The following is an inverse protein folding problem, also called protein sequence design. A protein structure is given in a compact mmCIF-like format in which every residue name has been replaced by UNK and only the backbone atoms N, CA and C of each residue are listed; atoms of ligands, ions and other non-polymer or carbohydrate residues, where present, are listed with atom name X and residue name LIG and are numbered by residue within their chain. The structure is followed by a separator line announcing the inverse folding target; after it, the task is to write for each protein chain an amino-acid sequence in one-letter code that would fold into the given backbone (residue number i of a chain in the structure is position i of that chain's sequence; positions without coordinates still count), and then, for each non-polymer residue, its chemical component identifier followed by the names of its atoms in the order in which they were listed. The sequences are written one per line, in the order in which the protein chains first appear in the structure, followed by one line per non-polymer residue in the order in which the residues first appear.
data_IF_300768346422
#
_entry.id   IF_300768346422
#
_cell.length_a   1.000
_cell.length_b   1.000
_cell.length_c   1.000
_cell.angle_alpha   90.00
_cell.angle_beta   90.00
_cell.angle_gamma   90.00
#
_symmetry.space_group_name_H-M   'P 1'
#
loop_
_entity.id
_entity.type
_entity.pdbx_description
1 polymer ?
#
# COMPACT_ATOMS: atom_id res chain seq x y z
N UNK A 1 -14.86 -36.67 34.37
CA UNK A 1 -13.47 -37.00 34.07
C UNK A 1 -12.94 -35.99 33.98
N UNK A 2 -11.55 -36.43 34.77
CA UNK A 2 -10.30 -35.08 35.30
C UNK A 2 -9.85 -34.43 33.99
N UNK A 3 -10.41 -33.07 33.74
CA UNK A 3 -9.42 -32.09 32.98
C UNK A 3 -8.21 -31.79 33.68
N UNK A 4 -7.28 -33.27 33.34
CA UNK A 4 -5.70 -32.81 33.97
C UNK A 4 -5.06 -31.34 33.48
N UNK A 5 -5.20 -30.59 34.49
CA UNK A 5 -4.44 -29.03 34.00
C UNK A 5 -3.33 -28.63 33.20
N UNK A 6 -2.72 -30.05 33.10
CA UNK A 6 -1.33 -30.08 32.22
C UNK A 6 -1.47 -30.71 30.71
N UNK A 7 -2.69 -31.34 30.53
CA UNK A 7 -3.63 -31.77 29.04
C UNK A 7 -2.90 -30.93 28.29
N UNK A 8 -2.90 -29.70 28.05
CA UNK A 8 -2.28 -28.33 27.53
C UNK A 8 -0.75 -28.51 27.24
N UNK A 9 -0.24 -28.52 27.90
CA UNK A 9 1.26 -28.72 27.64
C UNK A 9 1.78 -29.60 27.25
N UNK A 10 1.21 -30.74 27.81
CA UNK A 10 1.65 -32.08 27.12
C UNK A 10 1.48 -31.82 25.53
N UNK A 11 0.40 -31.83 25.30
CA UNK A 11 0.36 -30.89 23.69
C UNK A 11 1.18 -30.51 23.06
N UNK A 12 1.73 -28.82 23.65
CA UNK A 12 2.03 -28.58 23.27
C UNK A 12 3.55 -29.06 22.88
N UNK A 13 4.42 -29.59 23.72
CA UNK A 13 5.39 -30.14 24.08
C UNK A 13 5.73 -31.60 22.97
N UNK A 14 4.70 -32.23 22.55
CA UNK A 14 4.21 -33.27 21.31
C UNK A 14 4.50 -32.42 20.28
N UNK A 15 3.76 -31.40 19.97
CA UNK A 15 3.61 -30.39 19.15
C UNK A 15 5.16 -29.70 18.54
N UNK A 16 6.01 -29.67 19.59
CA UNK A 16 7.47 -28.82 19.69
C UNK A 16 8.02 -29.83 19.01
N UNK A 17 8.07 -31.14 19.73
CA UNK A 17 9.05 -32.23 18.96
C UNK A 17 8.57 -32.63 17.88
N UNK A 18 7.36 -33.02 17.52
CA UNK A 18 7.32 -33.24 15.95
C UNK A 18 7.73 -32.59 14.77
N UNK A 19 7.64 -30.83 15.37
CA UNK A 19 8.11 -29.92 14.60
C UNK A 19 9.12 -29.85 14.46
N UNK A 20 10.25 -30.27 15.19
CA UNK A 20 11.71 -30.52 15.23
C UNK A 20 12.45 -31.51 14.33
N UNK A 21 11.74 -32.47 14.64
CA UNK A 21 11.83 -33.69 13.68
C UNK A 21 11.28 -34.02 12.44
N UNK A 22 10.27 -33.71 12.29
CA UNK A 22 9.38 -33.94 11.03
C UNK A 22 8.66 -34.97 11.18
N UNK A 23 8.51 -35.49 12.16
CA UNK A 23 7.87 -36.95 11.66
C UNK A 23 6.62 -36.66 11.54
N UNK A 24 5.72 -37.26 10.96
CA UNK A 24 4.13 -37.67 10.70
C UNK A 24 3.56 -38.55 12.30
N UNK A 25 2.70 -38.00 12.71
CA UNK A 25 1.65 -39.02 14.15
C UNK A 25 0.59 -39.44 13.42
N UNK A 26 -0.09 -40.06 14.10
CA UNK A 26 -1.46 -40.05 14.61
C UNK A 26 -2.38 -39.47 15.42
N UNK A 27 -3.52 -39.44 15.30
CA UNK A 27 -4.53 -39.04 16.40
C UNK A 27 -4.41 -39.68 17.52
N UNK A 28 -4.47 -41.19 17.31
CA UNK A 28 -4.64 -41.86 18.57
C UNK A 28 -2.74 -41.51 19.44
N UNK A 29 -1.83 -41.20 18.91
CA UNK A 29 -0.40 -41.09 19.12
C UNK A 29 -0.68 -39.46 20.30
N UNK A 30 -1.29 -38.75 19.45
CA UNK A 30 -1.77 -37.86 20.25
C UNK A 30 -2.27 -37.60 21.30
N UNK A 31 -3.28 -38.27 21.47
CA UNK A 31 -4.63 -38.58 22.45
C UNK A 31 -3.40 -39.73 23.71
N UNK A 32 -2.85 -40.64 23.39
CA UNK A 32 -1.58 -41.21 23.99
C UNK A 32 -1.02 -39.90 24.98
N UNK A 33 -0.35 -39.17 24.25
CA UNK A 33 0.73 -38.18 24.67
C UNK A 33 -0.24 -36.94 25.26
N UNK A 34 -1.27 -36.38 25.04
CA UNK A 34 -1.61 -35.41 25.28
C UNK A 34 -2.56 -35.61 26.62
N UNK A 35 -3.09 -36.43 26.48
CA UNK A 35 -4.28 -37.32 27.41
C UNK A 35 -5.69 -36.70 26.75
N UNK A 36 -5.91 -35.90 25.69
CA UNK A 36 -7.31 -35.85 25.13
C UNK A 36 -7.59 -36.73 24.35
N UNK A 37 -9.69 -36.47 24.84
CA UNK A 37 -9.90 -37.32 23.86
C UNK A 37 -10.05 -37.17 22.13
N UNK A 38 -10.10 -38.50 21.49
CA UNK A 38 -10.01 -38.46 19.47
C UNK A 38 -11.31 -36.74 19.85
N UNK A 39 -12.29 -36.52 20.04
CA UNK A 39 -13.63 -36.10 19.86
C UNK A 39 -13.05 -34.69 19.80
N UNK A 40 -11.84 -34.19 21.18
CA UNK A 40 -11.09 -33.00 21.21
C UNK A 40 -10.39 -32.74 20.52
N UNK A 41 -9.80 -33.80 19.88
CA UNK A 41 -8.54 -33.37 18.98
C UNK A 41 -9.21 -33.09 17.49
N UNK A 42 -10.24 -34.07 17.10
CA UNK A 42 -11.07 -33.08 15.53
C UNK A 42 -11.56 -32.01 16.00
N UNK A 43 -12.37 -31.70 17.23
CA UNK A 43 -12.52 -30.05 17.12
C UNK A 43 -11.34 -29.32 17.47
N UNK A 44 -10.26 -29.21 17.79
CA UNK A 44 -9.23 -28.17 18.16
C UNK A 44 -8.46 -28.40 16.69
N UNK A 45 -8.28 -29.90 16.16
CA UNK A 45 -7.82 -29.77 14.31
C UNK A 45 -8.49 -29.03 13.77
N UNK A 46 -9.98 -28.68 13.83
CA UNK A 46 -10.59 -28.11 13.02
C UNK A 46 -11.07 -26.64 12.96
N UNK A 47 -10.98 -26.13 14.33
CA UNK A 47 -11.26 -24.75 14.88
C UNK A 47 -10.02 -24.00 15.09
N UNK A 48 -8.70 -25.15 15.50
CA UNK A 48 -7.96 -24.15 15.94
C UNK A 48 -6.65 -24.45 15.92
N UNK A 49 -6.25 -25.71 15.03
CA UNK A 49 -4.90 -26.22 14.60
C UNK A 49 -4.69 -26.71 13.24
N UNK A 50 -5.54 -26.23 12.18
CA UNK A 50 -5.75 -25.97 11.22
C UNK A 50 -4.02 -25.62 10.51
N UNK A 51 -4.04 -24.43 10.98
CA UNK A 51 -2.77 -23.66 10.65
C UNK A 51 -1.39 -24.07 11.63
N UNK A 52 -1.41 -25.05 11.91
CA UNK A 52 -0.50 -25.84 12.44
C UNK A 52 -0.11 -27.32 12.27
N UNK A 53 -0.87 -27.99 11.92
CA UNK A 53 -1.03 -29.21 10.60
C UNK A 53 -1.32 -28.84 9.48
N UNK A 54 -0.52 -30.06 8.75
CA UNK A 54 -0.61 -30.27 7.64
C UNK A 54 -0.78 -31.89 7.37
N UNK A 55 -1.60 -32.38 6.38
CA UNK A 55 -2.10 -33.63 6.00
C UNK A 55 -0.72 -34.45 5.35
N UNK A 56 0.35 -35.42 5.55
CA UNK A 56 1.33 -36.61 4.88
C UNK A 56 0.17 -37.69 4.20
N UNK A 57 -0.93 -37.86 4.79
CA UNK A 57 -1.00 -39.10 4.28
C UNK A 57 -2.56 -39.21 4.34
N UNK A 58 -3.38 -40.37 4.14
CA UNK A 58 -4.39 -40.78 5.06
C UNK A 58 -4.17 -41.26 6.40
N UNK A 59 -4.45 -40.75 7.72
CA UNK A 59 -4.85 -40.49 8.66
C UNK A 59 -3.01 -40.07 9.44
N UNK A 60 -2.29 -39.66 8.95
CA UNK A 60 -0.84 -39.08 9.17
C UNK A 60 -0.93 -37.61 9.06
N UNK A 61 -0.53 -37.06 9.76
CA UNK A 61 -0.06 -35.61 10.33
C UNK A 61 0.99 -35.23 10.65
N UNK A 62 1.60 -34.02 9.75
CA UNK A 62 3.08 -33.60 10.36
C UNK A 62 2.57 -32.34 11.21
N UNK A 63 3.63 -31.70 12.23
CA UNK A 63 2.96 -30.39 12.20
C UNK A 63 4.45 -29.31 11.94
N UNK A 64 3.62 -28.68 11.21
CA UNK A 64 4.57 -27.49 10.52
C UNK A 64 5.75 -26.86 11.48
N UNK A 65 6.82 -26.70 10.44
CA UNK A 65 8.38 -26.27 11.40
C UNK A 65 7.59 -24.30 11.83
N UNK A 66 6.76 -24.06 11.32
CA UNK A 66 6.42 -22.61 12.17
C UNK A 66 6.05 -22.97 13.45
N UNK A 67 5.30 -24.14 13.80
CA UNK A 67 5.20 -24.50 15.30
C UNK A 67 6.36 -23.95 16.32
N UNK A 68 7.56 -24.30 15.51
CA UNK A 68 8.55 -23.59 16.30
C UNK A 68 8.83 -22.15 16.96
N UNK A 69 7.82 -21.12 16.13
CA UNK A 69 8.30 -19.73 16.30
C UNK A 69 7.04 -19.69 17.35
N UNK A 70 6.27 -20.59 17.66
CA UNK A 70 5.05 -20.52 18.99
C UNK A 70 5.67 -20.78 20.35
N UNK A 71 5.32 -19.64 21.30
CA UNK A 71 5.60 -20.22 22.61
C UNK A 71 5.12 -20.96 23.15
N UNK A 72 5.10 -21.44 24.45
CA UNK A 72 3.84 -22.32 25.25
C UNK A 72 2.92 -21.61 25.50
N UNK A 73 3.17 -20.37 26.14
CA UNK A 73 1.90 -19.24 26.47
C UNK A 73 1.24 -18.88 25.39
N UNK A 74 1.53 -18.64 24.14
CA UNK A 74 0.69 -18.40 22.87
C UNK A 74 -0.06 -19.23 22.67
N UNK A 75 0.64 -20.76 22.45
CA UNK A 75 -0.30 -22.12 22.19
C UNK A 75 -1.49 -22.36 23.54
N UNK A 76 -1.26 -22.03 24.28
CA UNK A 76 -2.34 -22.14 25.34
C UNK A 76 -3.17 -21.07 25.38
N UNK A 77 -2.82 -19.30 25.33
CA UNK A 77 -4.04 -18.73 24.56
C UNK A 77 -4.76 -19.03 23.65
N UNK A 78 -4.35 -19.51 22.38
CA UNK A 78 -5.03 -19.96 21.22
C UNK A 78 -5.66 -21.38 21.19
N UNK A 79 -5.49 -22.49 22.45
CA UNK A 79 -6.22 -22.95 22.58
C UNK A 79 -7.57 -22.82 23.65
N UNK A 80 -7.88 -21.40 24.14
CA UNK A 80 -8.59 -20.79 24.73
C UNK A 80 -9.27 -20.12 23.79
N UNK A 81 -9.00 -19.18 23.33
CA UNK A 81 -9.70 -18.07 22.07
C UNK A 81 -8.91 -18.29 20.84
N UNK A 82 -10.10 -18.35 20.02
CA UNK A 82 -10.06 -18.50 18.65
C UNK A 82 -9.27 -17.06 18.27
N UNK A 83 -8.00 -16.78 17.77
CA UNK A 83 -7.26 -15.97 17.74
C UNK A 83 -6.58 -16.94 16.51
N UNK A 84 -6.05 -15.56 14.70
CA UNK A 84 -4.97 -16.22 14.21
C UNK A 84 -4.10 -16.14 14.60
N UNK A 85 -3.51 -17.32 14.45
CA UNK A 85 -1.67 -17.83 15.27
C UNK A 85 -0.85 -16.76 14.29
N UNK A 86 -1.14 -17.12 12.97
CA UNK A 86 -0.34 -16.37 11.88
C UNK A 86 -0.84 -15.33 11.37
N UNK A 87 -0.79 -14.20 11.25
CA UNK A 87 -1.39 -13.50 9.97
C UNK A 87 -0.72 -14.07 8.62
N UNK A 88 -1.59 -14.38 7.66
CA UNK A 88 -1.46 -14.82 6.48
C UNK A 88 -1.18 -13.47 5.51
N UNK A 89 -0.23 -13.08 5.14
CA UNK A 89 -0.04 -12.00 3.89
C UNK A 89 0.45 -12.49 3.05
N UNK A 90 -0.57 -12.10 1.29
CA UNK A 90 -0.04 -12.31 0.34
C UNK A 90 1.06 -11.41 -0.19
N UNK A 91 1.92 -11.61 0.02
CA UNK A 91 3.33 -10.70 -0.85
C UNK A 91 2.79 -10.53 -2.03
N UNK A 92 2.09 -9.09 -2.81
CA UNK A 92 2.51 -8.60 -3.78
C UNK A 92 3.54 -7.48 -3.86
N UNK A 93 4.33 -7.75 -5.58
CA UNK A 93 5.39 -7.06 -5.79
C UNK A 93 5.27 -6.53 -7.24
N UNK A 94 5.63 -5.13 -7.36
CA UNK A 94 5.77 -4.67 -8.76
C UNK A 94 6.63 -4.30 -9.12
N UNK A 95 7.25 -4.41 -10.47
CA UNK A 95 8.76 -4.08 -11.08
C UNK A 95 8.55 -2.72 -11.37
N UNK A 96 7.74 -2.47 -11.60
CA UNK A 96 7.77 -0.49 -11.94
C UNK A 96 6.82 -0.02 -11.07
N UNK A 97 6.92 1.45 -10.85
CA UNK A 97 6.35 2.15 -10.26
C UNK A 97 6.02 3.19 -10.88
N UNK A 98 4.87 4.65 -10.68
CA UNK A 98 5.22 5.84 -10.96
C UNK A 98 5.10 6.68 -9.58
N UNK A 99 5.72 7.49 -9.56
CA UNK A 99 5.80 8.57 -8.42
C UNK A 99 6.00 9.78 -8.34
N UNK A 100 4.82 10.38 -7.87
CA UNK A 100 4.43 12.09 -7.88
C UNK A 100 4.37 12.50 -6.66
N UNK A 101 5.24 14.12 -6.42
CA UNK A 101 5.84 14.27 -5.27
C UNK A 101 5.13 15.91 -5.60
N UNK A 102 4.36 16.12 -4.93
CA UNK A 102 4.12 17.91 -4.76
C UNK A 102 4.91 18.30 -3.36
N UNK A 103 5.41 19.83 -3.81
CA UNK A 103 5.91 20.50 -3.04
C UNK A 103 5.34 21.70 -3.06
N UNK A 104 4.51 21.69 -1.79
CA UNK A 104 3.70 22.93 -1.32
C UNK A 104 3.84 23.25 0.08
N UNK A 105 3.89 24.88 -0.27
CA UNK A 105 4.42 25.59 1.24
C UNK A 105 3.36 25.08 2.16
N UNK A 106 3.68 25.30 3.78
CA UNK A 106 2.60 24.57 4.57
C UNK A 106 1.25 25.67 5.49
N UNK A 107 1.63 26.56 4.73
CA UNK A 107 0.49 28.15 4.48
C UNK A 107 -1.08 27.34 4.95
N UNK A 108 -1.65 26.38 3.88
CA UNK A 108 -2.84 25.43 3.75
C UNK A 108 -2.68 24.37 3.85
N UNK A 109 -1.95 23.99 5.19
CA UNK A 109 -1.91 22.16 5.15
C UNK A 109 -3.32 21.72 5.10
N UNK A 110 -4.22 22.03 6.04
CA UNK A 110 -5.40 21.65 6.19
C UNK A 110 -5.85 21.95 5.11
N UNK A 111 -6.14 22.96 4.07
CA UNK A 111 -6.89 22.86 3.12
C UNK A 111 -6.29 21.85 2.08
N UNK A 112 -5.34 21.60 1.81
CA UNK A 112 -4.53 20.69 1.12
C UNK A 112 -4.90 19.52 1.69
N UNK A 113 -4.77 18.77 2.45
CA UNK A 113 -5.74 16.90 2.98
C UNK A 113 -7.30 17.21 2.69
N UNK A 114 -7.68 18.23 3.00
CA UNK A 114 -8.97 18.63 2.23
C UNK A 114 -9.14 17.83 0.85
N UNK A 115 -8.29 19.02 0.25
CA UNK A 115 -8.94 18.48 -1.43
C UNK A 115 -8.23 17.12 -1.74
N UNK A 116 -7.28 16.50 -1.06
CA UNK A 116 -6.33 15.20 -1.41
C UNK A 116 -7.61 14.30 -0.66
N UNK A 117 -7.82 14.53 0.49
CA UNK A 117 -9.34 13.51 0.50
C UNK A 117 -10.55 13.13 -0.27
N UNK A 118 -11.00 14.44 -0.50
CA UNK A 118 -12.08 14.30 -1.63
C UNK A 118 -11.76 13.71 -2.73
N UNK A 119 -10.72 14.06 -3.03
CA UNK A 119 -10.40 12.73 -4.30
C UNK A 119 -10.16 11.25 -4.39
N UNK A 120 -10.69 11.06 -3.50
CA UNK A 120 -10.31 9.19 -2.62
C UNK A 120 -11.77 8.75 -2.89
N UNK A 121 -13.20 9.95 -2.73
CA UNK A 121 -14.47 9.37 -2.61
C UNK A 121 -14.88 9.15 -4.38
N UNK A 122 -15.52 8.11 -4.25
CA UNK A 122 -15.68 7.73 -5.77
C UNK A 122 -17.13 8.91 -6.26
N UNK A 123 -18.01 9.14 -5.37
CA UNK A 123 -19.11 10.36 -6.05
C UNK A 123 -18.16 11.80 -6.53
N UNK A 124 -17.27 12.01 -5.64
CA UNK A 124 -16.26 13.31 -6.38
C UNK A 124 -15.08 13.11 -7.52
N UNK A 125 -14.73 12.16 -7.66
CA UNK A 125 -14.29 11.48 -8.72
C UNK A 125 -15.72 11.84 -10.01
N UNK A 126 -16.28 11.08 -9.92
CA UNK A 126 -17.41 10.81 -10.86
C UNK A 126 -18.22 12.46 -11.46
N UNK A 127 -18.15 13.25 -10.11
CA UNK A 127 -18.59 14.17 -10.43
C UNK A 127 -17.73 15.05 -11.44
N UNK A 128 -16.12 14.96 -11.01
CA UNK A 128 -14.91 15.66 -11.88
C UNK A 128 -15.02 14.83 -13.24
N UNK A 129 -14.85 13.49 -13.41
CA UNK A 129 -15.19 13.39 -14.53
C UNK A 129 -16.36 13.86 -15.61
N UNK A 130 -17.56 14.02 -14.90
CA UNK A 130 -18.44 14.63 -15.87
C UNK A 130 -18.38 16.11 -15.89
N UNK A 131 -17.52 17.01 -15.51
CA UNK A 131 -17.03 18.00 -15.58
C UNK A 131 -16.03 18.14 -16.74
N UNK A 132 -15.06 17.29 -16.69
CA UNK A 132 -14.30 17.25 -17.79
C UNK A 132 -15.02 16.74 -18.92
N UNK A 133 -16.09 15.89 -18.70
CA UNK A 133 -16.80 15.43 -20.21
C UNK A 133 -16.32 14.39 -20.86
N UNK A 134 -16.95 13.54 -22.07
CA UNK A 134 -16.89 12.50 -22.23
C UNK A 134 -16.21 12.43 -23.37
N UNK A 135 -16.07 13.37 -24.08
CA UNK A 135 -15.55 13.81 -25.21
C UNK A 135 -13.63 13.41 -24.82
N UNK A 136 -13.08 14.43 -24.16
CA UNK A 136 -11.81 14.64 -23.67
C UNK A 136 -11.55 13.47 -22.76
N UNK A 137 -12.43 13.00 -22.16
CA UNK A 137 -12.10 11.70 -21.34
C UNK A 137 -11.62 10.61 -22.91
N UNK A 138 -12.66 10.56 -23.83
CA UNK A 138 -12.28 9.38 -24.92
C UNK A 138 -11.41 9.66 -25.35
N UNK A 139 -10.34 10.77 -25.52
CA UNK A 139 -8.97 10.66 -26.30
C UNK A 139 -8.08 10.19 -25.28
N UNK A 140 -7.93 10.01 -24.04
CA UNK A 140 -7.74 9.07 -22.80
C UNK A 140 -7.96 7.95 -22.90
N UNK A 141 -9.05 7.58 -22.54
CA UNK A 141 -9.16 5.91 -22.32
C UNK A 141 -10.65 5.58 -23.20
N UNK A 142 -10.23 4.70 -24.17
CA UNK A 142 -11.02 4.34 -25.22
C UNK A 142 -12.17 3.71 -24.79
N UNK A 143 -13.67 4.29 -25.02
CA UNK A 143 -14.57 4.18 -25.75
C UNK A 143 -14.92 2.75 -25.91
N UNK A 144 -15.46 1.54 -24.90
CA UNK A 144 -16.03 0.38 -25.14
C UNK A 144 -17.16 0.36 -26.73
N UNK A 145 -17.45 -1.06 -27.23
CA UNK A 145 -18.99 -0.52 -28.36
C UNK A 145 -19.92 -0.40 -27.51
N UNK A 146 -20.84 -0.15 -27.63
CA UNK A 146 -22.18 0.11 -27.02
C UNK A 146 -22.37 0.53 -25.64
N UNK A 147 -21.61 1.25 -24.95
CA UNK A 147 -21.33 1.83 -23.67
C UNK A 147 -21.67 2.92 -23.48
N UNK A 148 -22.57 2.94 -22.46
CA UNK A 148 -23.63 4.25 -22.26
C UNK A 148 -22.59 4.89 -21.68
N UNK A 149 -22.82 6.80 -21.44
CA UNK A 149 -22.08 7.29 -20.97
C UNK A 149 -21.79 7.06 -19.55
N UNK A 150 -22.92 6.88 -18.82
CA UNK A 150 -22.60 6.50 -17.48
C UNK A 150 -22.29 4.97 -16.97
N UNK A 151 -21.99 3.86 -18.00
CA UNK A 151 -21.04 3.17 -17.82
C UNK A 151 -19.71 3.44 -17.99
N UNK A 152 -19.62 4.32 -19.13
CA UNK A 152 -17.69 4.83 -19.05
C UNK A 152 -17.28 5.85 -17.70
N UNK A 153 -18.28 6.36 -17.32
CA UNK A 153 -17.74 7.18 -16.11
C UNK A 153 -17.47 6.53 -15.22
N UNK A 154 -18.54 5.21 -14.83
CA UNK A 154 -17.84 4.21 -13.65
C UNK A 154 -17.09 3.15 -13.79
N UNK A 155 -16.71 2.93 -15.05
CA UNK A 155 -15.08 2.16 -15.48
C UNK A 155 -14.18 2.82 -15.48
N UNK A 156 -14.15 4.13 -16.21
CA UNK A 156 -13.09 5.32 -15.18
C UNK A 156 -12.76 5.53 -13.63
N UNK A 157 -14.14 5.55 -13.33
CA UNK A 157 -14.45 5.63 -11.68
C UNK A 157 -13.25 4.25 -10.93
N UNK A 158 -13.57 3.22 -11.60
CA UNK A 158 -13.10 1.93 -11.15
C UNK A 158 -11.58 2.10 -10.98
N UNK A 159 -11.16 2.47 -12.60
CA UNK A 159 -9.79 2.52 -12.66
C UNK A 159 -9.03 3.49 -11.93
N UNK A 160 -9.84 4.41 -12.05
CA UNK A 160 -9.06 5.36 -10.68
C UNK A 160 -8.60 4.76 -9.56
N UNK A 161 -9.95 3.92 -8.93
CA UNK A 161 -9.73 3.19 -7.65
C UNK A 161 -8.48 2.47 -7.59
N UNK A 162 -8.52 1.26 -8.75
CA UNK A 162 -7.09 0.42 -9.00
C UNK A 162 -5.84 0.72 -8.87
N UNK A 163 -5.63 1.99 -8.91
CA UNK A 163 -4.87 2.77 -8.87
C UNK A 163 -4.08 3.72 -8.49
N UNK A 164 -5.12 4.39 -7.64
CA UNK A 164 -4.66 5.37 -6.69
C UNK A 164 -4.69 5.32 -5.44
N UNK A 165 -4.19 4.62 -5.05
CA UNK A 165 -4.51 3.83 -3.35
C UNK A 165 -3.98 4.64 -2.38
N UNK A 166 -3.89 5.45 -2.71
CA UNK A 166 -3.30 6.74 -1.37
C UNK A 166 -2.11 7.67 -1.54
N UNK A 167 -2.20 8.78 -0.13
CA UNK A 167 -0.76 9.64 -0.66
C UNK A 167 -0.12 9.83 0.74
N UNK A 168 1.09 10.03 0.85
CA UNK A 168 1.41 10.47 2.28
C UNK A 168 1.57 12.13 1.96
N UNK A 169 2.31 12.57 3.21
CA UNK A 169 2.59 13.74 3.58
C UNK A 169 3.67 13.49 4.75
N UNK A 170 5.09 14.33 3.95
CA UNK A 170 6.38 14.64 4.81
C UNK A 170 6.56 16.40 4.83
N UNK A 171 6.83 16.94 5.67
CA UNK A 171 7.68 17.92 6.21
C UNK A 171 8.56 18.27 6.22
N UNK A 172 8.88 19.22 5.14
CA UNK A 172 10.45 19.47 4.97
C UNK A 172 10.40 21.40 5.27
N UNK A 173 11.50 21.25 6.17
CA UNK A 173 11.63 22.62 6.55
C UNK A 173 13.16 23.55 5.98
N UNK A 174 12.71 24.12 4.79
CA UNK A 174 14.39 24.57 4.32
C UNK A 174 13.79 26.89 3.92
N UNK A 175 14.97 26.63 3.69
CA UNK A 175 15.11 28.88 3.59
C UNK A 175 15.27 29.01 1.89
N UNK A 176 14.83 29.87 1.47
CA UNK A 176 14.82 30.23 0.44
C UNK A 176 14.79 31.20 -0.14
N UNK A 177 15.25 32.30 -1.26
CA UNK A 177 15.61 33.51 -1.32
C UNK A 177 14.38 33.89 -2.18
N UNK A 178 13.84 35.20 -2.18
CA UNK A 178 12.40 35.24 -2.02
C UNK A 178 13.43 37.04 -3.45
N UNK A 179 14.26 36.66 -4.02
CA UNK A 179 14.30 37.99 -4.56
C UNK A 179 15.45 37.78 -5.68
N UNK A 180 15.94 38.92 -6.99
CA UNK A 180 16.98 38.74 -7.33
C UNK A 180 17.91 39.00 -6.93
N UNK A 181 19.53 37.92 -6.77
CA UNK A 181 20.77 37.69 -5.98
C UNK A 181 21.11 39.60 -6.02
N UNK A 182 21.45 39.89 -4.71
CA UNK A 182 21.71 41.51 -4.76
C UNK A 182 22.88 41.66 -3.35
N UNK A 183 23.62 42.21 -3.06
CA UNK A 183 24.39 42.97 -2.36
C UNK A 183 23.98 42.69 -1.08
N UNK A 184 24.71 42.49 0.22
CA UNK A 184 24.61 42.40 1.16
C UNK A 184 23.66 43.96 1.88
N UNK A 185 24.20 45.00 1.45
CA UNK A 185 23.31 46.24 1.81
C UNK A 185 22.45 46.56 0.73
N UNK A 186 21.87 46.36 -0.09
CA UNK A 186 20.76 45.67 -1.18
C UNK A 186 19.58 44.69 -0.38
N UNK A 187 20.00 43.78 0.20
CA UNK A 187 19.62 42.64 1.00
C UNK A 187 19.07 43.89 2.17
N UNK A 188 19.77 44.31 2.84
CA UNK A 188 19.46 45.08 3.98
C UNK A 188 18.59 46.05 3.88
N UNK A 189 18.96 46.96 2.66
CA UNK A 189 17.43 48.01 2.80
C UNK A 189 16.32 47.19 2.29
N UNK A 190 16.19 46.41 1.87
CA UNK A 190 15.00 45.27 0.53
C UNK A 190 14.30 44.76 2.80
N UNK A 191 15.16 44.84 3.25
CA UNK A 191 14.54 43.98 4.45
C UNK A 191 13.98 45.18 5.36
N UNK A 192 14.80 46.72 5.03
CA UNK A 192 14.55 47.59 5.60
C UNK A 192 12.88 48.55 5.50
N UNK A 193 12.26 48.63 4.13
CA UNK A 193 11.36 48.31 3.73
C UNK A 193 10.47 47.39 3.81
N UNK A 194 10.13 46.65 4.35
CA UNK A 194 9.41 45.68 4.81
C UNK A 194 9.19 44.22 3.77
N UNK A 195 10.23 44.11 2.76
CA UNK A 195 10.31 43.22 2.15
C UNK A 195 11.54 41.90 2.78
N UNK A 196 11.19 40.78 2.17
CA UNK A 196 11.83 39.77 3.23
C UNK A 196 13.92 38.84 2.39
N UNK A 197 14.26 38.62 2.44
CA UNK A 197 15.37 38.14 1.10
C UNK A 197 15.71 37.36 1.05
N UNK A 198 15.82 36.54 2.63
CA UNK A 198 15.42 35.05 2.70
C UNK A 198 14.24 34.45 3.78
N UNK A 199 13.57 33.61 3.04
CA UNK A 199 12.25 32.74 4.01
C UNK A 199 12.62 31.70 4.26
N UNK A 200 12.53 31.62 5.70
CA UNK A 200 12.22 30.09 5.98
C UNK A 200 10.99 29.76 6.07
N UNK A 201 10.90 28.50 5.06
CA UNK A 201 9.78 27.73 5.05
C UNK A 201 9.31 26.69 5.20
N UNK A 202 8.00 25.73 5.70
CA UNK A 202 8.15 24.49 5.67
C UNK A 202 7.10 24.48 4.58
N UNK A 203 7.96 23.14 3.41
CA UNK A 203 7.03 22.69 2.78
C UNK A 203 6.63 21.30 3.24
N UNK A 204 5.49 21.16 2.62
CA UNK A 204 4.61 19.71 2.67
C UNK A 204 5.32 18.98 0.75
N UNK A 205 6.00 17.80 1.43
CA UNK A 205 5.85 17.47 0.16
C UNK A 205 4.98 15.66 0.12
N UNK A 206 3.90 15.99 -0.78
CA UNK A 206 2.78 15.58 -0.64
C UNK A 206 3.37 14.33 -1.71
N UNK A 207 3.52 12.60 -1.58
CA UNK A 207 3.84 11.76 -2.21
C UNK A 207 2.98 11.06 -2.74
N UNK A 208 2.43 10.26 -4.01
CA UNK A 208 2.09 9.54 -4.37
C UNK A 208 2.53 8.28 -5.03
N UNK A 209 2.57 6.93 -4.67
CA UNK A 209 3.46 5.74 -5.03
C UNK A 209 2.23 4.91 -6.12
N UNK A 210 2.19 4.96 -7.38
CA UNK A 210 1.43 4.24 -7.95
C UNK A 210 2.22 2.96 -8.83
N UNK A 211 1.84 1.93 -7.98
CA UNK A 211 1.86 0.53 -8.79
C UNK A 211 1.77 0.24 -10.18
N UNK A 212 2.84 0.37 -10.97
CA UNK A 212 2.38 -0.55 -12.40
C UNK A 212 1.72 -1.75 -12.26
N UNK A 213 0.90 -2.09 -12.74
CA UNK A 213 -0.06 -3.64 -12.94
C UNK A 213 1.47 -4.52 -13.76
N UNK A 214 1.92 -3.77 -15.04
CA UNK A 214 2.82 -4.31 -15.37
C UNK A 214 4.14 -4.57 -14.81
N UNK A 215 4.26 -5.98 -14.90
CA UNK A 215 5.41 -6.80 -14.30
C UNK A 215 4.66 -6.30 -12.52
N UNK A 216 3.61 -6.83 -12.29
CA UNK A 216 3.19 -7.10 -11.35
C UNK A 216 3.44 -8.58 -11.12
N UNK A 217 3.67 -9.27 -9.52
CA UNK A 217 3.57 -10.33 -9.11
C UNK A 217 3.31 -10.74 -7.93
N UNK A 218 3.13 -12.13 -7.65
CA UNK A 218 2.72 -12.43 -6.02
C UNK A 218 3.06 -13.67 -6.43
N UNK A 219 3.77 -13.98 -4.71
CA UNK A 219 4.53 -14.96 -4.46
C UNK A 219 3.38 -15.68 -2.76
N UNK A 220 3.63 -17.50 -2.55
CA UNK A 220 3.31 -17.71 -1.55
C UNK A 220 4.13 -17.35 -0.33
N UNK A 221 3.80 -17.14 0.63
CA UNK A 221 4.57 -17.37 1.73
C UNK A 221 5.45 -18.13 1.88
N UNK A 222 5.71 -18.95 1.22
CA UNK A 222 6.65 -20.09 1.29
C UNK A 222 8.13 -19.62 1.38
N UNK A 223 8.91 -19.81 1.83
CA UNK A 223 10.43 -19.90 2.14
C UNK A 223 10.49 -19.90 0.99
N UNK A 224 11.04 -21.08 0.03
CA UNK A 224 11.35 -21.56 -1.43
C UNK A 224 10.76 -20.31 -2.28
N UNK A 225 9.63 -20.30 -2.34
CA UNK A 225 8.89 -18.82 -3.27
C UNK A 225 9.86 -17.44 -2.93
N UNK A 226 10.19 -17.19 -1.46
CA UNK A 226 11.01 -16.38 -1.70
C UNK A 226 12.76 -16.01 -2.42
N UNK A 227 13.13 -17.22 -2.88
CA UNK A 227 14.50 -17.47 -3.71
C UNK A 227 13.94 -17.34 -4.78
N UNK A 228 13.45 -17.56 -6.15
CA UNK A 228 13.10 -17.41 -7.11
C UNK A 228 12.32 -16.06 -7.27
N UNK A 229 12.83 -14.97 -6.87
CA UNK A 229 11.85 -13.80 -7.42
C UNK A 229 12.71 -12.74 -8.56
N UNK A 230 13.71 -13.16 -8.51
CA UNK A 230 14.49 -12.42 -9.41
C UNK A 230 14.26 -13.00 -10.79
N UNK A 231 14.16 -14.12 -11.14
CA UNK A 231 13.76 -14.64 -12.35
C UNK A 231 12.72 -13.62 -13.13
N UNK A 232 11.82 -13.36 -11.87
CA UNK A 232 10.71 -12.70 -11.99
C UNK A 232 10.94 -10.95 -12.97
N UNK A 233 11.90 -10.87 -12.37
CA UNK A 233 12.57 -9.61 -13.27
C UNK A 233 12.57 -9.36 -14.19
N UNK A 234 13.00 -10.31 -15.16
CA UNK A 234 13.82 -10.74 -16.41
C UNK A 234 12.86 -10.54 -17.23
N UNK A 235 11.32 -11.12 -17.45
CA UNK A 235 10.47 -10.18 -18.30
C UNK A 235 10.34 -9.12 -18.82
N UNK A 236 10.23 -9.20 -20.02
CA UNK A 236 10.10 -7.61 -21.10
C UNK A 236 8.61 -7.16 -20.89
N UNK A 237 8.65 -5.91 -20.83
CA UNK A 237 7.33 -5.11 -20.60
C UNK A 237 6.83 -4.07 -21.22
N UNK A 238 6.11 -5.00 -22.19
CA UNK A 238 5.67 -4.68 -24.10
C UNK A 238 4.66 -3.46 -23.52
N UNK A 239 4.13 -3.74 -22.51
CA UNK A 239 2.76 -2.72 -22.04
C UNK A 239 2.75 -1.42 -21.04
N UNK A 240 4.61 -0.97 -20.55
CA UNK A 240 4.44 -0.60 -19.28
C UNK A 240 4.07 1.17 -19.48
N UNK A 241 5.27 1.42 -21.19
CA UNK A 241 4.72 2.73 -21.42
C UNK A 241 3.30 3.11 -21.57
N UNK A 242 2.77 2.56 -22.68
CA UNK A 242 1.04 2.69 -22.26
C UNK A 242 0.15 2.75 -21.01
N UNK A 243 0.55 2.16 -20.21
CA UNK A 243 0.29 2.42 -18.72
C UNK A 243 0.89 3.45 -18.01
N UNK A 244 1.73 3.65 -18.06
CA UNK A 244 2.36 4.62 -17.38
C UNK A 244 2.17 6.58 -17.80
N UNK A 245 1.62 6.24 -19.72
CA UNK A 245 0.67 7.32 -20.02
C UNK A 245 -0.47 7.57 -19.25
N UNK A 246 -1.34 6.40 -19.81
CA UNK A 246 -2.38 6.16 -18.50
C UNK A 246 -2.60 6.79 -17.52
N UNK A 247 -1.79 6.19 -16.55
CA UNK A 247 -1.58 6.66 -15.44
C UNK A 247 -1.54 8.20 -15.12
N UNK A 248 -0.22 9.03 -15.85
CA UNK A 248 0.02 10.05 -15.51
C UNK A 248 -1.32 11.13 -16.67
N UNK A 249 -1.83 10.88 -17.53
CA UNK A 249 -3.13 11.60 -17.62
C UNK A 249 -4.04 11.58 -16.56
N UNK A 250 -4.50 10.24 -16.21
CA UNK A 250 -5.36 10.14 -15.05
C UNK A 250 -5.19 10.84 -13.94
N UNK A 251 -4.08 10.61 -13.46
CA UNK A 251 -3.30 12.14 -12.02
C UNK A 251 -3.28 13.27 -12.48
N UNK A 252 -3.14 13.68 -13.52
CA UNK A 252 -3.14 14.86 -14.24
C UNK A 252 -4.39 15.36 -13.72
N UNK A 253 -5.08 14.99 -14.77
CA UNK A 253 -6.92 15.56 -14.67
C UNK A 253 -7.60 15.48 -13.08
N UNK A 254 -7.09 14.35 -12.62
CA UNK A 254 -8.00 14.20 -11.37
C UNK A 254 -7.73 14.63 -10.47
N UNK A 255 -6.24 14.61 -9.69
CA UNK A 255 -5.11 14.88 -8.85
C UNK A 255 -4.82 16.35 -9.31
N UNK A 256 -3.96 16.51 -9.85
CA UNK A 256 -2.99 18.15 -10.28
C UNK A 256 -4.06 19.10 -10.54
N UNK A 257 -4.87 19.08 -11.24
CA UNK A 257 -5.51 20.58 -11.63
C UNK A 257 -6.62 20.20 -10.01
N UNK A 258 -6.68 19.35 -9.64
CA UNK A 258 -7.50 19.94 -8.37
C UNK A 258 -6.87 20.62 -7.23
N UNK A 259 -5.71 19.81 -7.21
CA UNK A 259 -4.58 20.78 -5.98
C UNK A 259 -4.20 22.08 -6.50
N UNK A 260 -3.68 22.12 -7.61
CA UNK A 260 -3.47 23.69 -7.94
C UNK A 260 -4.54 24.49 -8.05
N UNK A 261 -5.82 24.25 -8.62
CA UNK A 261 -6.81 25.15 -8.48
C UNK A 261 -7.18 25.50 -7.37
N UNK A 262 -7.01 24.59 -6.13
CA UNK A 262 -7.34 24.99 -4.34
C UNK A 262 -6.61 25.82 -4.09
N UNK A 263 -5.00 25.33 -4.11
CA UNK A 263 -4.20 25.89 -3.16
C UNK A 263 -3.89 27.22 -3.91
N UNK A 264 -4.50 28.49 -3.67
CA UNK A 264 -4.60 29.75 -3.53
C UNK A 264 -3.45 30.50 -3.45
N UNK A 265 -2.53 31.57 -3.63
CA UNK A 265 -2.12 32.41 -3.23
C UNK A 265 -0.67 32.16 -2.84
N UNK A 266 -0.02 30.81 -3.43
CA UNK A 266 1.48 30.49 -3.61
C UNK A 266 2.00 31.24 -4.77
N UNK A 267 3.27 31.63 -4.67
CA UNK A 267 4.00 32.11 -5.71
C UNK A 267 4.41 30.67 -6.53
N UNK A 268 4.80 29.88 -6.27
CA UNK A 268 5.06 28.85 -7.50
C UNK A 268 4.31 27.34 -6.74
N UNK A 269 4.20 26.64 -7.55
CA UNK A 269 3.99 25.04 -6.99
C UNK A 269 4.23 23.97 -8.26
N UNK A 270 5.38 23.06 -7.30
CA UNK A 270 6.28 21.78 -7.91
C UNK A 270 5.68 21.03 -7.67
N UNK A 271 5.98 19.75 -8.94
CA UNK A 271 5.57 18.59 -9.22
C UNK A 271 6.81 17.55 -9.56
N UNK A 272 6.87 16.89 -8.86
CA UNK A 272 8.27 15.85 -9.53
C UNK A 272 7.92 14.49 -9.85
N UNK A 273 7.82 14.05 -10.86
CA UNK A 273 7.45 12.62 -11.23
C UNK A 273 8.89 11.67 -11.40
N UNK A 274 9.43 10.91 -10.83
CA UNK A 274 10.04 10.09 -10.82
C UNK A 274 9.60 8.42 -10.78
N UNK A 275 10.33 7.32 -10.48
CA UNK A 275 10.33 5.96 -11.23
C UNK A 275 10.48 5.30 -12.37
N UNK A 276 9.66 4.85 -13.21
CA UNK A 276 9.48 5.05 -14.46
C UNK A 276 10.46 5.99 -15.37
N UNK A 277 9.85 7.07 -15.31
CA UNK A 277 10.40 8.72 -15.70
C UNK A 277 10.45 9.42 -15.01
N UNK A 278 11.28 10.33 -15.07
CA UNK A 278 12.15 11.59 -14.61
C UNK A 278 11.37 12.88 -15.03
N UNK A 279 10.45 13.19 -14.56
CA UNK A 279 10.39 15.34 -14.53
C UNK A 279 10.12 16.20 -13.40
N UNK A 280 10.22 17.66 -13.56
CA UNK A 280 9.28 18.33 -13.09
C UNK A 280 8.48 18.95 -14.00
N UNK A 281 7.63 19.68 -13.42
CA UNK A 281 6.63 20.41 -13.52
C UNK A 281 6.77 21.78 -12.35
N UNK A 282 6.73 22.33 -12.97
CA UNK A 282 6.03 23.88 -12.17
C UNK A 282 5.09 24.98 -12.86
N UNK A 283 4.10 25.28 -11.95
CA UNK A 283 3.43 26.11 -12.15
C UNK A 283 3.63 27.48 -11.51
N UNK A 284 4.09 28.98 -12.10
CA UNK A 284 4.21 29.64 -11.72
C UNK A 284 2.96 31.17 -11.76
N UNK A 285 3.06 31.58 -10.49
CA UNK A 285 1.60 32.56 -10.68
C UNK A 285 1.72 34.08 -11.50
N UNK A 286 0.97 34.18 -12.70
CA UNK A 286 0.98 35.24 -13.27
C UNK A 286 0.16 36.10 -12.57
N UNK A 287 0.52 37.38 -12.75
CA UNK A 287 -0.27 38.73 -12.34
C UNK A 287 -1.04 38.43 -13.26
N UNK A 288 -2.48 38.66 -12.22
CA UNK A 288 -3.81 38.86 -13.49
C UNK A 288 -4.12 40.65 -13.53
#
# INVERSE_FOLDING_TARGET
MANDKDSPKKGYDFFRQHARDGKAFTFEELQAASGWSLTSIETYKSKQWKDLLEKASPNLWTVRKEFLRLSEAEFLDHISQKRPLFSRYVRKGHKHYVMFEFLLPLTRESQLRAALDELFYSDTVAQRLREIGVDKLSEVIAREPEETIEAFYMRVVELATDRFGGYSISHVSGRYKAAQLMTRTAALEHITSGGRYLIDETTAAVRFIIPCQTGKFSFSDTLEASFHWLDLLETPDEMLDQEVQLVRKLFFLLFVESVVRTVKGEDEIWLVESGVHHRLYRWERVEC
#
